data_IF_662162598815
#
_entry.id   IF_662162598815
#
_cell.length_a   1.000
_cell.length_b   1.000
_cell.length_c   1.000
_cell.angle_alpha   90.00
_cell.angle_beta   90.00
_cell.angle_gamma   90.00
#
_symmetry.space_group_name_H-M   'P 1'
#
loop_
_entity.id
_entity.type
_entity.pdbx_description
1 polymer ?
#
# COMPACT_ATOMS: atom_id res chain seq x y z
N UNK A 1 -22.40 17.04 11.23
CA UNK A 1 -21.50 16.09 11.46
C UNK A 1 -20.59 16.34 12.46
N UNK A 2 -20.33 15.77 13.72
CA UNK A 2 -19.65 16.14 14.50
C UNK A 2 -18.12 15.99 14.33
N UNK A 3 -16.96 17.24 14.81
CA UNK A 3 -15.66 17.12 14.26
C UNK A 3 -15.10 15.85 14.66
N UNK A 4 -14.18 15.20 13.93
CA UNK A 4 -13.72 13.42 14.52
C UNK A 4 -12.23 14.21 15.51
N UNK A 5 -12.83 14.13 16.28
CA UNK A 5 -11.50 14.00 17.54
C UNK A 5 -10.16 13.20 17.48
N UNK A 6 -9.08 14.54 16.72
CA UNK A 6 -7.68 13.96 16.75
C UNK A 6 -7.42 13.46 18.21
N UNK A 7 -6.98 11.92 17.60
CA UNK A 7 -6.26 11.13 18.62
C UNK A 7 -5.51 11.90 19.26
N UNK A 8 -4.50 11.38 20.52
CA UNK A 8 -2.84 12.19 20.71
C UNK A 8 -1.86 11.63 19.91
N UNK A 9 -2.22 10.61 19.09
CA UNK A 9 -0.93 9.36 18.36
C UNK A 9 -0.53 10.70 17.60
N UNK A 10 0.57 10.42 17.66
CA UNK A 10 1.37 10.95 16.84
C UNK A 10 2.33 9.86 16.58
N UNK A 11 2.66 10.34 15.19
CA UNK A 11 3.59 9.40 14.48
C UNK A 11 4.98 10.29 14.35
N UNK A 12 5.76 9.35 14.82
CA UNK A 12 7.11 10.30 14.56
C UNK A 12 8.21 10.14 13.41
N UNK A 13 8.46 10.98 13.02
CA UNK A 13 9.22 11.87 11.74
C UNK A 13 9.86 10.56 10.74
N UNK A 14 10.49 9.20 11.63
CA UNK A 14 11.00 8.16 10.90
C UNK A 14 9.72 7.54 10.33
N UNK A 15 8.84 7.74 11.09
CA UNK A 15 7.43 6.45 10.74
C UNK A 15 6.80 7.18 9.65
N UNK A 16 7.01 8.60 9.89
CA UNK A 16 6.18 9.18 8.35
C UNK A 16 6.96 8.77 7.14
N UNK A 17 8.40 9.08 7.53
CA UNK A 17 9.64 8.57 6.63
C UNK A 17 9.20 7.24 5.81
N UNK A 18 8.84 6.26 6.67
CA UNK A 18 8.74 4.70 6.65
C UNK A 18 7.35 4.65 5.46
N UNK A 19 6.32 5.04 6.41
CA UNK A 19 4.97 5.84 5.17
C UNK A 19 5.02 6.01 3.88
N UNK A 20 5.76 6.62 3.57
CA UNK A 20 6.26 7.59 2.80
C UNK A 20 6.98 6.83 1.74
N UNK A 21 7.94 6.36 1.90
CA UNK A 21 8.80 4.96 1.13
C UNK A 21 7.73 3.76 0.69
N UNK A 22 7.04 3.55 1.48
CA UNK A 22 6.32 2.63 0.84
C UNK A 22 5.24 3.28 -0.08
N UNK A 23 4.69 4.50 0.22
CA UNK A 23 3.71 5.00 -0.81
C UNK A 23 4.28 5.10 -2.21
N UNK A 24 5.98 5.48 -2.51
CA UNK A 24 6.44 5.52 -3.28
C UNK A 24 6.86 4.22 -3.83
N UNK A 25 7.27 3.19 -2.97
CA UNK A 25 7.23 2.05 -3.90
C UNK A 25 6.56 1.29 -4.42
N UNK A 26 5.33 1.25 -3.38
CA UNK A 26 4.10 0.79 -4.13
C UNK A 26 3.52 1.53 -5.43
N UNK A 27 3.70 2.27 -5.52
CA UNK A 27 2.98 3.34 -7.01
C UNK A 27 4.05 2.94 -7.63
N UNK A 28 5.65 2.76 -7.64
CA UNK A 28 6.40 2.30 -8.82
C UNK A 28 6.28 0.88 -9.00
N UNK A 29 6.03 -0.06 -8.01
CA UNK A 29 5.84 -1.35 -8.29
C UNK A 29 4.32 -1.87 -9.46
N UNK A 30 3.39 -0.85 -8.89
CA UNK A 30 1.89 -0.99 -10.23
C UNK A 30 2.16 -0.39 -11.14
N UNK A 31 2.86 1.06 -11.33
CA UNK A 31 3.15 1.70 -12.37
C UNK A 31 4.03 -0.05 -13.53
N UNK A 32 4.89 -0.27 -13.14
CA UNK A 32 5.95 -0.94 -13.96
C UNK A 32 5.12 -2.73 -13.89
N UNK A 33 3.91 -3.08 -13.49
CA UNK A 33 3.07 -4.01 -13.53
C UNK A 33 2.97 -3.76 -14.64
N UNK A 34 2.20 -2.27 -14.57
CA UNK A 34 0.92 -2.08 -16.00
C UNK A 34 1.72 -2.11 -16.90
N UNK A 35 3.12 -1.45 -16.92
CA UNK A 35 4.01 -1.26 -18.55
C UNK A 35 4.01 -2.80 -18.72
N UNK A 36 4.21 -4.00 -17.32
CA UNK A 36 4.77 -5.33 -18.55
C UNK A 36 3.28 -5.99 -18.78
N UNK A 37 2.28 -6.04 -17.98
CA UNK A 37 1.01 -6.21 -18.95
C UNK A 37 0.74 -5.68 -20.10
N UNK A 38 0.79 -4.26 -20.25
CA UNK A 38 1.02 -3.91 -22.04
C UNK A 38 1.94 -4.54 -22.84
N UNK A 39 3.13 -5.03 -22.28
CA UNK A 39 3.94 -5.72 -23.36
C UNK A 39 3.96 -6.71 -23.22
N UNK A 40 2.59 -7.46 -22.78
CA UNK A 40 2.63 -9.23 -22.65
C UNK A 40 3.43 -10.12 -22.43
N UNK A 41 4.34 -9.73 -20.99
CA UNK A 41 5.30 -10.40 -20.20
C UNK A 41 4.12 -10.81 -19.03
N UNK A 42 3.17 -10.17 -18.51
CA UNK A 42 2.37 -10.74 -17.65
C UNK A 42 1.26 -11.32 -18.49
N UNK A 43 0.56 -12.82 -18.33
CA UNK A 43 -0.75 -13.24 -19.34
C UNK A 43 -2.10 -12.80 -18.28
N UNK A 44 -1.85 -13.12 -17.17
CA UNK A 44 -3.05 -12.33 -16.26
C UNK A 44 -3.86 -11.16 -16.24
N UNK A 45 -4.67 -11.23 -16.06
CA UNK A 45 -5.51 -9.77 -15.57
C UNK A 45 -5.09 -9.25 -14.29
N UNK A 46 -4.38 -8.14 -14.13
CA UNK A 46 -3.91 -7.51 -13.36
C UNK A 46 -4.68 -6.64 -13.05
N UNK A 47 -5.05 -5.62 -11.76
CA UNK A 47 -5.96 -4.73 -11.17
C UNK A 47 -4.42 -4.27 -10.44
N UNK A 48 -4.10 -2.49 -10.93
CA UNK A 48 -3.34 -2.05 -9.92
C UNK A 48 -4.01 -1.53 -8.64
N UNK A 49 -3.60 -0.76 -7.85
CA UNK A 49 -4.14 -0.21 -6.36
C UNK A 49 -3.34 1.54 -6.51
N UNK A 50 -3.15 1.67 -7.64
CA UNK A 50 -3.01 3.15 -8.06
C UNK A 50 -4.08 3.81 -7.94
N UNK A 51 -4.20 5.07 -7.00
CA UNK A 51 -5.04 5.75 -6.49
C UNK A 51 -5.19 6.04 -5.07
N UNK A 52 -4.89 4.26 -4.39
CA UNK A 52 -5.92 3.61 -3.18
C UNK A 52 -4.27 3.47 -2.30
N UNK A 53 -2.95 3.79 -2.72
CA UNK A 53 -1.80 3.35 -1.78
C UNK A 53 -1.86 3.54 -0.61
N UNK A 54 -2.44 4.94 -0.37
CA UNK A 54 -2.75 5.33 1.42
C UNK A 54 -3.67 4.20 2.02
N UNK A 55 -4.43 3.58 1.34
CA UNK A 55 -5.56 2.89 2.45
C UNK A 55 -4.51 1.37 2.28
N UNK A 56 -3.67 0.88 1.63
CA UNK A 56 -2.86 0.12 1.85
C UNK A 56 -1.61 -0.21 2.86
N UNK A 57 -0.78 1.19 2.95
CA UNK A 57 0.16 1.50 3.43
C UNK A 57 -0.56 1.81 4.92
N UNK A 58 -1.79 2.66 5.16
CA UNK A 58 -2.09 3.09 6.69
C UNK A 58 -2.81 1.39 7.17
N UNK A 59 -3.00 1.17 6.87
CA UNK A 59 -3.51 -0.51 7.18
C UNK A 59 -2.37 -1.50 7.56
N UNK A 60 -1.47 -1.82 6.33
CA UNK A 60 -0.85 -2.61 6.80
C UNK A 60 0.17 -1.92 8.26
N UNK A 61 0.95 -1.05 7.68
CA UNK A 61 1.47 -0.20 8.71
C UNK A 61 0.98 -0.46 9.78
N UNK A 62 -0.45 -0.01 10.23
CA UNK A 62 -0.54 -0.34 11.97
C UNK A 62 -0.40 -2.00 12.02
N UNK A 63 -0.53 -3.10 11.14
CA UNK A 63 -0.20 -4.23 11.71
C UNK A 63 0.68 -4.68 12.28
N UNK A 64 0.89 -5.99 13.19
CA UNK A 64 2.28 -6.43 13.55
C UNK A 64 2.52 -7.63 12.59
N UNK A 65 3.75 -7.90 12.54
CA UNK A 65 4.42 -8.82 11.86
C UNK A 65 3.71 -10.34 11.33
N UNK A 66 3.29 -10.85 13.46
CA UNK A 66 2.36 -11.77 13.04
C UNK A 66 1.21 -11.87 12.65
N UNK A 67 0.66 -10.38 12.38
CA UNK A 67 -0.81 -10.41 12.11
C UNK A 67 -1.06 -10.79 10.91
N UNK A 68 -2.52 -11.53 10.37
CA UNK A 68 -2.61 -11.97 8.99
C UNK A 68 -3.21 -10.59 8.02
N UNK A 69 -2.49 -10.36 6.95
CA UNK A 69 -3.55 -9.41 6.06
C UNK A 69 -4.38 -10.10 4.78
N UNK A 70 -5.88 -10.11 4.34
CA UNK A 70 -6.19 -10.51 3.26
C UNK A 70 -6.14 -9.57 2.36
N UNK A 71 -5.25 -9.28 1.19
CA UNK A 71 -5.70 -8.07 0.00
C UNK A 71 -6.77 -8.65 -0.71
N UNK A 72 -6.79 -8.02 -1.01
CA UNK A 72 -7.78 -8.03 -2.63
C UNK A 72 -6.81 -7.98 -3.97
N UNK A 73 -7.87 -7.79 -4.59
CA UNK A 73 -6.79 -7.84 -5.90
C UNK A 73 -6.23 -6.49 -6.38
N UNK A 74 -6.88 -5.38 -5.90
CA UNK A 74 -6.52 -4.46 -6.49
C UNK A 74 -4.95 -3.84 -4.90
N UNK A 75 -5.00 -4.84 -4.20
CA UNK A 75 -4.16 -4.68 -3.15
C UNK A 75 -2.69 -5.35 -3.18
N UNK A 76 -2.52 -5.62 -3.56
CA UNK A 76 -0.69 -5.91 -4.17
C UNK A 76 0.37 -5.15 -3.75
N UNK A 77 0.69 -4.08 -3.30
CA UNK A 77 1.21 -3.51 -2.37
C UNK A 77 1.30 -3.77 -0.76
N UNK A 78 -0.34 -4.37 -0.36
CA UNK A 78 0.35 -5.34 1.34
C UNK A 78 1.11 -6.29 0.87
N UNK A 79 1.20 -7.08 0.08
CA UNK A 79 1.82 -8.70 -0.36
C UNK A 79 3.44 -7.98 0.28
N UNK A 80 4.01 -6.60 -0.57
CA UNK A 80 4.91 -5.88 -0.30
C UNK A 80 5.76 -5.72 0.87
N UNK A 81 4.82 -5.00 1.40
CA UNK A 81 5.13 -4.53 3.04
C UNK A 81 5.32 -5.81 3.55
N UNK A 82 4.14 -6.47 4.01
CA UNK A 82 4.36 -7.94 4.31
C UNK A 82 5.80 -8.80 4.58
N UNK A 83 5.99 -8.66 3.54
CA UNK A 83 7.06 -9.87 3.30
C UNK A 83 6.53 -10.86 2.41
#
# INVERSE_FOLDING_TARGET
MPPIKRTKFKLTPEQLLNMFYWLKLIRAFDERLSILVRQGKVRSGVYTGIGQEAIIVGTVFALRKEDFVCPLHRDLGAFLMKG
#
